data_IF_273508922990
#
_entry.id   IF_273508922990
#
_cell.length_a   1.000
_cell.length_b   1.000
_cell.length_c   1.000
_cell.angle_alpha   90.00
_cell.angle_beta   90.00
_cell.angle_gamma   90.00
#
_symmetry.space_group_name_H-M   'P 1'
#
loop_
_entity.id
_entity.type
_entity.pdbx_description
1 polymer ?
#
# COMPACT_ATOMS: atom_id res chain seq x y z
N UNK A 1 12.80 -18.85 8.88
CA UNK A 1 11.96 -17.83 8.09
C UNK A 1 12.11 -17.02 9.18
N UNK A 2 12.29 -15.57 8.59
CA UNK A 2 12.84 -14.06 9.44
C UNK A 2 11.64 -13.67 9.82
N UNK A 3 11.35 -13.19 11.41
CA UNK A 3 10.40 -12.35 12.33
C UNK A 3 9.85 -11.53 11.69
N UNK A 4 8.61 -11.44 11.17
CA UNK A 4 7.95 -10.18 10.52
C UNK A 4 8.37 -9.00 11.30
N UNK A 5 9.03 -7.49 10.22
CA UNK A 5 9.29 -6.45 11.22
C UNK A 5 8.10 -5.80 11.78
N UNK A 6 8.11 -4.92 12.95
CA UNK A 6 6.86 -4.42 13.96
C UNK A 6 7.55 -2.67 13.73
N UNK A 7 6.81 -2.18 12.90
CA UNK A 7 7.14 0.03 12.96
C UNK A 7 5.94 0.48 14.12
N UNK A 8 6.48 1.24 14.76
CA UNK A 8 5.72 1.72 15.37
C UNK A 8 6.03 3.64 14.93
N UNK A 9 4.76 4.17 15.64
CA UNK A 9 5.15 5.54 15.23
C UNK A 9 6.11 6.08 15.88
N UNK A 10 6.28 6.70 15.39
CA UNK A 10 7.85 7.63 15.40
C UNK A 10 8.85 7.02 14.85
N UNK A 11 8.99 5.46 14.58
CA UNK A 11 9.69 4.94 13.53
C UNK A 11 10.21 5.59 12.15
N UNK A 12 11.36 5.46 11.28
CA UNK A 12 11.96 5.53 10.30
C UNK A 12 11.17 5.00 9.42
N UNK A 13 10.34 5.28 8.40
CA UNK A 13 9.68 4.52 7.47
C UNK A 13 11.50 3.33 6.25
N UNK A 14 10.79 2.22 5.97
CA UNK A 14 11.81 1.71 5.34
C UNK A 14 11.21 2.64 4.06
N UNK A 15 12.59 2.63 2.94
CA UNK A 15 12.37 3.42 1.72
C UNK A 15 11.56 2.08 0.83
N UNK A 16 11.00 2.68 -0.42
CA UNK A 16 10.24 1.76 -1.49
C UNK A 16 10.60 2.53 -2.80
N UNK A 17 10.58 1.55 -3.91
CA UNK A 17 10.87 2.00 -4.83
C UNK A 17 10.02 0.91 -5.85
N UNK A 18 8.47 1.09 -6.50
CA UNK A 18 8.07 0.52 -7.23
C UNK A 18 6.99 0.81 -8.23
N UNK A 19 6.81 0.22 -9.43
CA UNK A 19 5.92 0.75 -10.17
C UNK A 19 4.91 0.25 -10.00
N UNK A 20 3.65 1.44 -10.45
CA UNK A 20 2.64 0.97 -10.28
C UNK A 20 1.51 0.12 -11.89
N UNK A 21 0.34 -0.31 -11.50
CA UNK A 21 -0.08 -0.46 -13.09
C UNK A 21 0.14 -0.08 -14.15
N UNK A 22 0.36 1.61 -14.15
CA UNK A 22 0.36 2.28 -14.97
C UNK A 22 2.11 2.51 -15.81
N UNK A 23 2.83 1.64 -14.81
CA UNK A 23 4.50 1.75 -15.20
C UNK A 23 5.04 3.13 -14.68
N UNK A 24 3.86 3.97 -14.26
CA UNK A 24 4.91 4.84 -13.21
C UNK A 24 5.69 4.29 -12.00
N UNK A 25 6.93 5.17 -11.93
CA UNK A 25 7.50 4.53 -10.93
C UNK A 25 7.54 5.70 -9.74
N UNK A 26 7.40 5.02 -8.51
CA UNK A 26 7.49 5.50 -7.16
C UNK A 26 8.41 5.73 -6.24
N UNK A 27 9.10 6.30 -5.90
CA UNK A 27 10.01 6.57 -4.88
C UNK A 27 9.75 7.18 -3.77
N UNK A 28 9.85 6.32 -2.97
CA UNK A 28 9.77 7.35 -1.77
C UNK A 28 10.26 8.76 -1.17
N UNK A 29 12.19 8.57 -1.16
CA UNK A 29 12.74 9.55 -1.39
C UNK A 29 12.27 10.52 -2.50
N UNK A 30 11.85 10.36 -3.66
CA UNK A 30 11.48 11.42 -4.75
C UNK A 30 10.02 12.54 -4.09
N UNK A 31 9.19 11.29 -3.56
CA UNK A 31 7.89 11.79 -3.16
C UNK A 31 8.25 12.86 -1.87
N UNK A 32 8.67 12.31 -0.91
CA UNK A 32 9.14 13.10 0.37
C UNK A 32 10.22 14.70 0.16
N UNK A 33 11.15 14.40 -1.05
CA UNK A 33 11.86 15.65 -1.54
C UNK A 33 10.89 16.87 -2.09
N UNK A 34 9.45 16.04 -2.41
CA UNK A 34 8.54 17.42 -3.20
C UNK A 34 7.65 17.95 -2.46
N UNK A 35 7.91 17.71 -0.94
CA UNK A 35 7.12 18.25 0.28
C UNK A 35 5.81 17.34 0.22
N UNK A 36 5.53 16.43 -0.25
CA UNK A 36 4.50 15.35 0.20
C UNK A 36 4.48 14.60 1.51
N UNK A 37 3.61 14.29 2.28
CA UNK A 37 3.78 12.98 3.17
C UNK A 37 2.56 11.59 2.24
N UNK A 38 2.80 10.73 2.68
CA UNK A 38 2.66 9.16 2.19
C UNK A 38 1.45 8.62 2.99
N UNK A 39 0.86 8.20 3.00
CA UNK A 39 -0.26 7.37 2.91
C UNK A 39 -0.17 6.21 1.91
N UNK A 40 0.71 4.95 2.96
CA UNK A 40 0.85 3.62 2.19
C UNK A 40 0.11 2.45 2.79
N UNK A 41 -0.91 2.05 2.21
CA UNK A 41 -1.88 0.95 2.71
C UNK A 41 -1.29 -0.62 1.85
N UNK A 42 -1.64 -1.26 3.04
CA UNK A 42 -1.67 -2.87 2.41
C UNK A 42 -2.72 -3.70 2.33
N UNK A 43 -3.22 -4.41 1.43
CA UNK A 43 -4.43 -4.83 1.39
C UNK A 43 -4.07 -6.11 0.69
N UNK A 44 -5.05 -7.17 1.20
CA UNK A 44 -4.91 -8.89 0.55
C UNK A 44 -4.89 -9.27 -0.61
N UNK A 45 -6.21 -8.24 -1.42
CA UNK A 45 -6.39 -9.02 -2.64
C UNK A 45 -7.40 -7.84 -3.41
N UNK A 46 -7.32 -7.59 -4.60
CA UNK A 46 -7.72 -6.26 -5.48
C UNK A 46 -9.10 -6.86 -5.26
N UNK A 47 -10.28 -5.93 -5.43
CA UNK A 47 -12.04 -6.84 -5.97
C UNK A 47 -12.39 -7.38 -4.89
N UNK A 48 -11.98 -7.94 -3.66
CA UNK A 48 -12.28 -8.23 -2.52
C UNK A 48 -13.65 -7.39 -1.91
N UNK A 49 -14.18 -7.91 -0.97
CA UNK A 49 -15.55 -6.62 -0.34
C UNK A 49 -14.53 -5.70 0.14
N UNK A 50 -13.91 -5.95 1.43
CA UNK A 50 -13.41 -5.66 2.20
C UNK A 50 -12.24 -4.46 1.90
N UNK A 51 -11.21 -5.07 0.45
CA UNK A 51 -10.97 -4.14 0.44
C UNK A 51 -11.08 -2.93 -0.93
N UNK A 52 -11.95 -3.32 -1.49
CA UNK A 52 -12.92 -2.63 -2.40
C UNK A 52 -13.91 -1.48 -1.67
N UNK A 53 -14.55 -1.78 -0.43
CA UNK A 53 -14.57 -0.27 0.50
C UNK A 53 -13.63 0.29 1.26
N UNK A 54 -12.14 -0.51 1.43
CA UNK A 54 -11.53 1.22 1.83
C UNK A 54 -10.56 1.88 0.26
N UNK A 55 -10.45 0.88 -0.44
CA UNK A 55 -10.19 1.67 -1.59
C UNK A 55 -11.49 2.44 -2.23
N UNK A 56 -12.13 2.69 -1.70
CA UNK A 56 -13.26 3.57 -2.11
C UNK A 56 -13.41 4.87 -1.23
N UNK A 57 -12.99 4.60 0.14
CA UNK A 57 -13.22 5.41 0.89
C UNK A 57 -12.19 5.92 0.68
N UNK A 58 -11.20 5.53 0.49
CA UNK A 58 -10.01 6.58 -0.01
C UNK A 58 -9.92 7.27 -0.88
N UNK A 59 -10.27 6.81 -2.33
CA UNK A 59 -10.81 7.68 -3.62
C UNK A 59 -11.74 8.62 -3.04
N UNK A 60 -12.63 8.70 -2.71
CA UNK A 60 -13.77 9.64 -2.30
C UNK A 60 -13.07 10.80 -1.09
N UNK A 61 -12.12 10.35 -0.23
CA UNK A 61 -11.61 10.98 0.44
C UNK A 61 -10.16 12.06 -0.45
N UNK A 62 -9.64 11.70 -1.81
CA UNK A 62 -8.62 12.21 -2.40
C UNK A 62 -8.58 13.53 -2.08
N UNK A 63 -9.76 14.54 -2.71
CA UNK A 63 -9.14 15.43 -2.67
C UNK A 63 -9.10 16.49 -1.35
N UNK A 64 -9.03 16.17 -0.46
CA UNK A 64 -9.38 16.66 0.90
C UNK A 64 -7.65 15.86 1.32
N UNK A 65 -7.55 14.45 1.23
CA UNK A 65 -6.01 14.25 1.52
C UNK A 65 -5.19 14.90 0.55
N UNK A 66 -5.10 15.23 -0.46
CA UNK A 66 -4.58 15.58 -1.29
C UNK A 66 -4.09 16.98 -1.25
N UNK A 67 -5.51 17.72 -0.48
CA UNK A 67 -4.92 19.22 -0.36
C UNK A 67 -4.39 19.64 1.03
N UNK A 68 -4.17 18.16 2.12
CA UNK A 68 -3.22 18.38 2.92
C UNK A 68 -1.81 17.69 2.22
N UNK A 69 -1.26 17.89 1.34
CA UNK A 69 0.23 17.30 0.67
C UNK A 69 0.40 15.47 0.81
N UNK A 70 -1.05 14.51 1.24
CA UNK A 70 -0.91 13.19 0.88
C UNK A 70 -0.53 13.23 -0.24
N UNK A 71 0.23 11.89 -0.52
CA UNK A 71 0.20 11.04 -1.65
C UNK A 71 -0.21 9.45 -1.21
N UNK A 72 -1.74 9.00 -1.63
CA UNK A 72 -2.47 7.69 -1.31
C UNK A 72 -1.37 6.48 -2.06
N UNK A 73 -0.90 5.57 -2.09
CA UNK A 73 -0.51 4.66 -2.55
C UNK A 73 -1.06 3.15 -2.03
N UNK A 74 -1.47 2.48 -3.00
CA UNK A 74 -2.31 0.91 -2.21
C UNK A 74 -0.92 0.04 -2.97
N UNK A 75 -0.67 -1.09 -2.06
CA UNK A 75 0.05 -1.90 -2.69
C UNK A 75 -0.83 -3.66 -2.15
N UNK A 76 -0.48 -4.39 -2.81
CA UNK A 76 -1.12 -5.97 -2.85
C UNK A 76 0.11 -6.70 -3.56
N UNK A 77 0.07 -7.89 -3.56
CA UNK A 77 0.81 -9.15 -4.37
C UNK A 77 0.07 -9.27 -5.91
N UNK A 78 -1.24 -8.73 -5.89
CA UNK A 78 -1.84 -9.05 -7.44
C UNK A 78 -1.03 -8.57 -8.33
N UNK A 79 -1.37 -9.03 -9.81
CA UNK A 79 -0.55 -8.36 -10.93
C UNK A 79 -1.00 -6.92 -11.65
N UNK A 80 -0.16 -6.62 -12.79
CA UNK A 80 -0.41 -5.26 -13.04
C UNK A 80 -2.58 -5.56 -13.47
N UNK A 81 -2.64 -6.53 -14.25
CA UNK A 81 -3.66 -6.90 -15.23
C UNK A 81 -5.00 -6.13 -13.85
N UNK A 82 -4.44 -7.02 -12.71
CA UNK A 82 -5.87 -7.05 -11.53
C UNK A 82 -5.63 -5.91 -10.93
N UNK A 83 -4.91 -5.26 -10.85
CA UNK A 83 -4.53 -3.85 -10.42
C UNK A 83 -5.59 -2.54 -11.59
N UNK A 84 -4.86 -2.60 -12.76
CA UNK A 84 -5.82 -2.09 -13.44
C UNK A 84 -7.31 -2.19 -13.66
N UNK A 85 -7.69 -3.76 -13.97
CA UNK A 85 -9.02 -4.18 -13.76
C UNK A 85 -9.57 -3.00 -12.37
N UNK A 86 -9.00 -3.16 -10.89
CA UNK A 86 -9.52 -2.78 -10.06
C UNK A 86 -9.80 -1.21 -10.09
N UNK A 87 -8.51 -0.52 -10.43
CA UNK A 87 -8.61 1.12 -10.80
C UNK A 87 -10.02 1.28 -11.85
N UNK A 88 -10.16 0.70 -12.33
CA UNK A 88 -10.90 0.79 -13.51
C UNK A 88 -12.36 0.86 -12.86
N UNK A 89 -12.71 0.05 -12.33
CA UNK A 89 -14.05 -0.92 -11.85
C UNK A 89 -14.53 0.02 -10.97
N UNK A 90 -13.81 0.41 -9.80
CA UNK A 90 -14.29 1.17 -8.98
C UNK A 90 -13.52 2.49 -8.89
N UNK A 91 -12.89 3.35 -10.08
CA UNK A 91 -12.85 4.77 -10.27
C UNK A 91 -11.97 5.45 -9.54
N UNK A 92 -10.86 4.08 -9.10
CA UNK A 92 -9.89 4.85 -8.19
C UNK A 92 -8.89 6.33 -9.28
N UNK A 93 -8.80 6.83 -7.86
CA UNK A 93 -8.17 7.85 -8.19
C UNK A 93 -6.46 7.84 -7.70
N UNK A 94 -5.75 7.24 -7.47
CA UNK A 94 -4.42 7.11 -6.73
C UNK A 94 -4.03 5.39 -7.44
N UNK A 95 -2.94 5.44 -7.43
CA UNK A 95 -1.91 4.47 -7.84
C UNK A 95 -2.08 2.95 -7.11
N UNK A 96 -1.60 2.08 -7.65
CA UNK A 96 -1.78 0.58 -7.16
C UNK A 96 -0.37 0.15 -7.65
N UNK A 97 0.42 0.09 -6.30
CA UNK A 97 1.79 -0.32 -6.55
C UNK A 97 2.01 -2.32 -6.84
N UNK A 98 2.84 -2.26 -8.01
CA UNK A 98 3.19 -3.72 -8.05
C UNK A 98 3.90 -4.19 -7.22
N UNK A 99 3.74 -5.44 -6.28
CA UNK A 99 4.70 -6.08 -5.34
C UNK A 99 4.68 -7.54 -5.34
N UNK A 100 4.54 -8.13 -6.49
CA UNK A 100 4.30 -9.32 -6.68
C UNK A 100 4.92 -10.27 -6.19
N UNK A 101 6.57 -9.82 -5.74
CA UNK A 101 7.31 -10.56 -5.24
C UNK A 101 7.35 -10.65 -3.93
N UNK A 102 6.29 -9.75 -3.11
CA UNK A 102 6.23 -9.23 -1.90
C UNK A 102 7.67 -8.30 -1.24
N UNK A 103 8.66 -7.94 -1.86
CA UNK A 103 9.62 -7.35 -1.16
C UNK A 103 8.92 -5.82 -0.20
N UNK A 104 8.05 -5.20 -0.95
CA UNK A 104 7.74 -4.12 -0.32
C UNK A 104 6.65 -4.54 1.16
N UNK A 105 5.91 -6.09 0.75
CA UNK A 105 5.42 -6.36 2.35
C UNK A 105 5.86 -6.64 3.10
N UNK A 106 7.11 -7.23 3.00
CA UNK A 106 8.34 -8.14 3.90
C UNK A 106 9.31 -6.58 4.10
N UNK A 107 9.56 -5.78 3.75
CA UNK A 107 10.33 -4.39 4.41
C UNK A 107 9.36 -3.62 5.52
N UNK A 108 8.05 -3.58 4.86
CA UNK A 108 7.32 -2.89 6.19
C UNK A 108 6.06 -3.89 7.07
N UNK A 109 7.09 -4.78 7.08
CA UNK A 109 6.40 -6.14 7.87
C UNK A 109 4.93 -6.62 7.88
N UNK A 110 4.69 -5.96 6.75
CA UNK A 110 2.93 -6.26 6.37
C UNK A 110 2.89 -7.99 5.76
N UNK A 111 3.84 -8.56 5.51
CA UNK A 111 3.69 -10.00 5.44
C UNK A 111 4.00 -11.08 6.41
N UNK A 112 2.96 -11.72 7.37
CA UNK A 112 2.96 -12.05 8.50
C UNK A 112 2.29 -13.57 8.28
N UNK A 113 2.59 -14.51 9.63
CA UNK A 113 1.53 -15.68 9.30
C UNK A 113 0.23 -15.22 10.41
N UNK A 114 -0.49 -15.93 9.20
CA UNK A 114 -2.35 -15.37 9.72
C UNK A 114 -2.77 -16.99 10.18
N UNK A 115 -3.98 -17.05 10.76
CA UNK A 115 -4.44 -17.92 11.27
C UNK A 115 -5.96 -17.92 10.90
N UNK A 116 -6.12 -18.81 9.89
CA UNK A 116 -7.65 -19.55 9.62
C UNK A 116 -8.26 -20.29 9.88
N UNK A 117 -9.32 -20.27 10.38
CA UNK A 117 -9.83 -21.67 10.44
C UNK A 117 -8.90 -23.31 11.57
N UNK A 118 -8.11 -22.65 12.12
CA UNK A 118 -6.83 -23.01 12.64
C UNK A 118 -5.74 -23.58 11.81
N UNK A 119 -5.78 -22.96 10.78
CA UNK A 119 -4.36 -23.13 9.85
C UNK A 119 -3.49 -21.94 10.08
N UNK A 120 -2.24 -22.03 9.76
CA UNK A 120 -1.62 -21.06 9.95
C UNK A 120 -0.90 -21.09 8.64
N UNK A 121 -0.79 -19.36 7.69
CA UNK A 121 -0.44 -19.63 6.81
C UNK A 121 0.06 -18.02 6.33
N UNK A 122 1.22 -17.75 5.69
CA UNK A 122 1.80 -16.47 5.13
C UNK A 122 0.69 -15.89 4.59
N UNK A 123 0.72 -14.45 5.31
CA UNK A 123 0.32 -13.47 4.23
C UNK A 123 0.11 -12.09 4.13
N UNK A 124 -0.26 -10.89 3.82
CA UNK A 124 -0.57 -9.76 4.16
C UNK A 124 -1.83 -9.41 5.22
N UNK A 125 -1.01 -8.96 6.41
CA UNK A 125 -1.65 -8.12 7.32
C UNK A 125 -2.06 -6.89 6.71
N UNK A 126 -3.30 -6.65 6.55
CA UNK A 126 -4.07 -4.91 6.15
C UNK A 126 -3.53 -4.11 7.13
N UNK A 127 -2.86 -3.16 6.69
CA UNK A 127 -2.30 -2.04 7.24
C UNK A 127 -1.96 -0.78 6.47
N UNK A 128 -2.34 -0.03 7.30
CA UNK A 128 -1.71 1.42 6.89
C UNK A 128 -0.58 1.90 7.54
N UNK A 129 0.16 2.81 6.72
CA UNK A 129 1.79 3.87 7.52
C UNK A 129 0.96 4.59 6.57
N UNK A 130 1.20 5.77 7.61
CA UNK A 130 1.16 7.13 7.40
C UNK A 130 3.09 7.94 7.77
N UNK A 131 3.44 8.29 6.32
CA UNK A 131 4.86 8.99 6.70
C UNK A 131 5.09 10.32 6.48
N UNK A 132 5.37 10.40 7.14
CA UNK A 132 6.00 12.08 7.21
C UNK A 132 6.78 12.74 6.09
N UNK A 133 6.94 14.24 6.31
CA UNK A 133 7.56 14.92 5.04
C UNK A 133 9.24 14.53 5.48
N UNK A 134 9.22 14.19 6.52
CA UNK A 134 10.79 13.99 7.05
C UNK A 134 11.27 12.02 7.11
N UNK A 135 9.91 11.25 6.45
CA UNK A 135 10.31 9.80 6.73
C UNK A 135 9.63 9.10 7.95
#
# INVERSE_FOLDING_TARGET
MAEAITLEAGDKSPLFDAKDSKGVRHKLTDILAGGNKVILYFYPRDSTPGCTTQACDFRDDMARLASHGYVVLGVSKDSEKSHENFITKQELNFPLLLDEDGTIHETFGAWRMKMNYGKEYMGCARSTFVIGEDG
#
